data_IF_791223460590
#
_entry.id   IF_791223460590
#
_cell.length_a   1.000
_cell.length_b   1.000
_cell.length_c   1.000
_cell.angle_alpha   90.00
_cell.angle_beta   90.00
_cell.angle_gamma   90.00
#
_symmetry.space_group_name_H-M   'P 1'
#
loop_
_entity.id
_entity.type
_entity.pdbx_description
1 polymer ?
#
# COMPACT_ATOMS: atom_id res chain seq x y z
N UNK A 1 6.69 4.86 -2.67
CA UNK A 1 5.86 4.08 -1.77
C UNK A 1 4.77 5.50 -1.86
N UNK A 2 5.35 6.43 -0.26
CA UNK A 2 4.67 7.58 0.10
C UNK A 2 4.39 8.77 -1.20
N UNK A 3 5.81 8.68 -1.96
CA UNK A 3 6.12 9.91 -3.39
C UNK A 3 4.20 9.52 -4.08
N UNK A 4 4.09 8.47 -4.16
CA UNK A 4 3.62 7.83 -5.40
C UNK A 4 2.03 8.27 -5.01
N UNK A 5 1.85 8.02 -3.56
CA UNK A 5 0.19 8.08 -2.76
C UNK A 5 0.28 9.82 -2.63
N UNK A 6 0.85 10.78 -2.37
CA UNK A 6 0.75 12.05 -2.46
C UNK A 6 0.88 12.15 -3.84
N UNK A 7 2.04 11.93 -5.00
CA UNK A 7 1.03 12.78 -6.32
C UNK A 7 0.05 12.24 -6.72
N UNK A 8 -0.53 10.98 -6.47
CA UNK A 8 -1.94 10.61 -6.96
C UNK A 8 -2.91 11.33 -6.56
N UNK A 9 -2.73 12.06 -5.27
CA UNK A 9 -3.85 12.98 -4.22
C UNK A 9 -3.46 14.04 -5.24
N UNK A 10 -2.25 14.65 -5.20
CA UNK A 10 -2.10 15.96 -5.86
C UNK A 10 -2.82 16.01 -7.00
N UNK A 11 -2.59 15.36 -8.00
CA UNK A 11 -2.91 15.12 -9.51
C UNK A 11 -4.39 14.93 -9.43
N UNK A 12 -5.27 14.09 -8.41
CA UNK A 12 -6.63 14.46 -8.33
C UNK A 12 -7.07 15.80 -8.03
N UNK A 13 -6.57 16.50 -6.60
CA UNK A 13 -6.79 17.79 -6.90
C UNK A 13 -6.61 18.86 -7.68
N UNK A 14 -5.27 18.31 -8.97
CA UNK A 14 -5.23 19.47 -9.74
C UNK A 14 -6.43 19.06 -11.15
N UNK A 15 -6.69 17.60 -11.32
CA UNK A 15 -7.74 17.32 -12.36
C UNK A 15 -9.43 18.24 -11.67
N UNK A 16 -9.64 17.93 -10.34
CA UNK A 16 -10.56 18.78 -9.80
C UNK A 16 -10.79 20.17 -10.46
N UNK A 17 -9.62 20.66 -10.46
CA UNK A 17 -9.35 22.24 -10.14
C UNK A 17 -9.76 22.23 -12.20
N UNK A 18 -8.56 21.53 -13.09
CA UNK A 18 -8.71 21.81 -14.56
C UNK A 18 -10.39 21.47 -14.71
N UNK A 19 -10.87 21.05 -14.71
CA UNK A 19 -12.50 21.27 -14.91
C UNK A 19 -13.35 22.11 -14.24
N UNK A 20 -13.16 23.00 -13.30
CA UNK A 20 -13.61 24.30 -13.26
C UNK A 20 -12.68 25.13 -14.40
N UNK A 21 -12.20 24.77 -15.08
CA UNK A 21 -11.42 25.45 -16.26
C UNK A 21 -10.40 26.39 -15.85
N UNK A 22 -9.96 25.83 -15.02
CA UNK A 22 -8.32 27.01 -14.58
C UNK A 22 -7.29 25.95 -14.40
N UNK A 23 -5.64 26.18 -14.39
CA UNK A 23 -4.68 25.16 -13.95
C UNK A 23 -4.70 24.01 -14.77
N UNK A 24 -4.41 24.14 -16.46
CA UNK A 24 -3.82 23.13 -17.42
C UNK A 24 -2.59 22.97 -16.80
N UNK A 25 -1.50 23.79 -16.94
CA UNK A 25 -0.17 24.05 -17.06
C UNK A 25 -0.49 23.13 -15.39
N UNK A 26 -0.80 23.85 -14.37
CA UNK A 26 -0.51 22.71 -13.29
C UNK A 26 -0.66 21.25 -13.07
N UNK A 27 -1.77 21.19 -13.81
CA UNK A 27 -2.04 19.22 -14.29
C UNK A 27 -0.92 18.56 -15.01
N UNK A 28 -0.61 19.59 -16.41
CA UNK A 28 0.54 18.82 -16.31
C UNK A 28 1.73 18.32 -15.69
N UNK A 29 2.04 19.30 -14.62
CA UNK A 29 3.45 19.04 -13.54
C UNK A 29 2.90 18.00 -13.16
N UNK A 30 1.83 18.07 -12.56
CA UNK A 30 1.59 16.99 -11.64
C UNK A 30 1.64 15.25 -12.26
N UNK A 31 1.06 15.30 -13.73
CA UNK A 31 0.76 14.20 -14.22
C UNK A 31 2.22 13.90 -14.74
N UNK A 32 3.19 14.57 -15.02
CA UNK A 32 4.81 14.39 -14.60
C UNK A 32 5.24 13.76 -13.50
N UNK A 33 4.81 14.49 -12.36
CA UNK A 33 5.62 13.94 -10.82
C UNK A 33 4.86 12.30 -10.98
N UNK A 34 3.16 12.51 -11.10
CA UNK A 34 3.08 10.93 -11.26
C UNK A 34 4.21 10.03 -11.57
N UNK A 35 3.81 9.98 -12.86
CA UNK A 35 4.63 9.33 -13.71
C UNK A 35 6.17 9.24 -13.43
N UNK A 36 6.80 9.92 -12.71
CA UNK A 36 8.02 9.77 -11.89
C UNK A 36 7.80 9.10 -10.95
N UNK A 37 6.97 9.22 -10.01
CA UNK A 37 7.00 8.21 -8.65
C UNK A 37 6.61 7.04 -9.01
N UNK A 38 6.04 6.67 -10.29
CA UNK A 38 5.06 4.90 -10.28
C UNK A 38 7.03 4.61 -10.84
N UNK A 39 7.57 5.14 -11.71
CA UNK A 39 9.02 4.58 -12.78
C UNK A 39 9.65 4.44 -11.59
N UNK A 40 9.87 5.29 -10.79
CA UNK A 40 10.56 4.94 -9.45
C UNK A 40 10.13 3.93 -8.75
N UNK A 41 9.29 3.52 -8.41
CA UNK A 41 8.84 2.58 -7.85
C UNK A 41 8.74 0.93 -8.33
N UNK A 42 8.65 1.33 -9.71
CA UNK A 42 8.92 0.11 -10.33
C UNK A 42 10.39 -0.56 -10.58
N UNK A 43 11.31 -0.04 -10.73
CA UNK A 43 12.21 0.33 -10.70
C UNK A 43 13.05 -0.55 -9.67
N UNK A 44 12.39 -0.10 -8.46
CA UNK A 44 12.70 -0.46 -6.49
C UNK A 44 12.23 -2.38 -6.84
N UNK A 45 10.92 -2.61 -7.34
CA UNK A 45 10.77 -3.93 -7.73
C UNK A 45 11.39 -4.64 -8.61
N UNK A 46 12.15 -4.21 -9.62
CA UNK A 46 13.09 -4.69 -10.09
C UNK A 46 14.29 -4.86 -9.71
N UNK A 47 14.48 -4.02 -8.97
CA UNK A 47 15.75 -4.25 -8.09
C UNK A 47 15.64 -5.68 -6.56
N UNK A 48 14.51 -5.32 -6.00
CA UNK A 48 13.70 -6.51 -5.33
C UNK A 48 14.22 -7.54 -5.93
N UNK A 49 13.44 -7.89 -7.20
CA UNK A 49 13.45 -9.80 -8.03
C UNK A 49 14.57 -9.75 -8.31
N UNK A 50 15.67 -8.46 -8.92
CA UNK A 50 17.13 -8.66 -9.19
C UNK A 50 17.88 -9.52 -7.65
N UNK A 51 17.88 -9.25 -6.44
CA UNK A 51 18.30 -9.57 -5.72
C UNK A 51 18.16 -10.99 -5.25
N UNK A 52 16.92 -11.03 -5.44
CA UNK A 52 16.04 -12.91 -5.17
C UNK A 52 16.65 -13.50 -6.64
N UNK A 53 17.17 -13.29 -7.12
CA UNK A 53 17.59 -14.01 -8.47
C UNK A 53 17.42 -13.86 -9.77
N UNK A 54 15.95 -13.33 -9.72
CA UNK A 54 14.76 -13.39 -10.76
C UNK A 54 15.35 -11.90 -11.37
N UNK A 55 15.66 -11.61 -12.78
CA UNK A 55 16.12 -10.50 -13.20
C UNK A 55 14.62 -10.72 -13.86
N UNK A 56 14.17 -9.38 -13.86
CA UNK A 56 12.95 -8.78 -14.16
C UNK A 56 13.28 -8.52 -15.19
N UNK A 57 12.31 -8.78 -16.63
CA UNK A 57 12.39 -8.10 -17.74
C UNK A 57 11.96 -6.66 -18.11
N UNK A 58 12.14 -5.54 -18.66
CA UNK A 58 11.25 -4.51 -19.05
C UNK A 58 10.25 -5.17 -19.23
N UNK A 59 9.10 -5.53 -19.51
CA UNK A 59 7.22 -6.24 -19.29
C UNK A 59 7.22 -6.26 -18.27
N UNK A 60 7.87 -6.88 -17.26
CA UNK A 60 7.39 -7.06 -15.89
C UNK A 60 7.64 -5.75 -15.19
N UNK A 61 8.42 -5.05 -15.39
CA UNK A 61 8.71 -3.43 -15.03
C UNK A 61 7.09 -3.02 -15.51
N UNK A 62 7.13 -3.03 -16.89
CA UNK A 62 5.80 -1.96 -17.50
C UNK A 62 4.46 -2.82 -16.19
N UNK A 63 4.46 -3.85 -16.47
CA UNK A 63 3.52 -4.67 -15.78
C UNK A 63 3.23 -3.88 -13.81
N UNK A 64 4.17 -3.69 -13.35
CA UNK A 64 4.18 -3.69 -12.14
C UNK A 64 4.17 -2.06 -12.04
N UNK A 65 4.46 -1.02 -12.63
CA UNK A 65 3.93 -0.03 -13.04
C UNK A 65 2.24 0.08 -13.37
N UNK A 66 1.90 -0.42 -14.28
CA UNK A 66 0.70 -0.40 -14.83
C UNK A 66 -0.29 -1.07 -13.36
N UNK A 67 0.06 -1.62 -12.59
CA UNK A 67 -0.72 -2.29 -11.07
C UNK A 67 -0.26 -1.32 -10.18
N UNK A 68 1.14 -0.30 -10.04
CA UNK A 68 0.94 0.52 -8.92
C UNK A 68 -0.06 2.08 -9.80
N UNK A 69 -0.07 2.37 -10.86
CA UNK A 69 -0.93 3.18 -11.77
C UNK A 69 -2.26 3.10 -11.38
N UNK A 70 -3.10 1.94 -11.27
CA UNK A 70 -4.79 1.36 -11.30
C UNK A 70 -4.56 1.60 -9.54
N UNK A 71 -3.72 1.28 -8.68
CA UNK A 71 -3.52 0.79 -7.32
C UNK A 71 -3.68 2.72 -7.04
N UNK A 72 -2.81 3.43 -7.33
CA UNK A 72 -3.03 4.41 -7.35
C UNK A 72 -4.56 5.62 -7.99
N UNK A 73 -5.54 5.14 -8.29
CA UNK A 73 -7.06 5.65 -8.48
C UNK A 73 -8.01 5.15 -7.76
N UNK A 74 -7.77 3.82 -7.51
CA UNK A 74 -8.94 2.88 -6.43
C UNK A 74 -8.37 3.20 -5.13
N UNK A 75 -9.28 3.65 -4.26
CA UNK A 75 -9.30 4.02 -3.05
C UNK A 75 -8.76 2.95 -1.81
N UNK A 76 -9.63 1.72 -2.04
CA UNK A 76 -9.01 0.48 -1.46
C UNK A 76 -8.23 -0.29 -2.05
N UNK A 77 -7.88 -0.42 -2.93
CA UNK A 77 -6.65 -0.48 -3.78
C UNK A 77 -5.06 0.39 -3.35
N UNK A 78 -5.52 1.71 -2.67
CA UNK A 78 -4.51 2.46 -2.74
C UNK A 78 -3.93 2.45 -1.14
N UNK A 79 -5.05 1.82 0.13
CA UNK A 79 -5.14 1.34 1.24
C UNK A 79 -3.94 0.19 1.37
N UNK A 80 -4.18 -0.76 0.65
CA UNK A 80 -3.88 -2.16 0.46
C UNK A 80 -2.15 -2.00 -0.21
N UNK A 81 -1.86 -0.76 -1.07
CA UNK A 81 -0.72 -0.30 -1.55
C UNK A 81 0.04 0.59 -0.44
N UNK A 82 -0.57 0.86 0.17
CA UNK A 82 0.16 2.20 1.32
C UNK A 82 0.59 1.39 2.61
N UNK A 83 -0.15 0.00 2.77
CA UNK A 83 0.00 -0.94 3.45
C UNK A 83 1.19 -2.21 3.58
N UNK A 84 1.74 -2.02 1.89
CA UNK A 84 2.55 -3.02 1.71
C UNK A 84 1.97 -4.14 1.05
N UNK A 85 0.54 -4.74 1.22
CA UNK A 85 0.05 -5.66 1.28
C UNK A 85 -1.05 -5.92 -0.22
N UNK A 86 -0.29 -4.97 -1.32
CA UNK A 86 -0.67 -5.14 -3.03
C UNK A 86 -0.38 -6.57 -3.32
N UNK A 87 -1.38 -7.75 -3.12
CA UNK A 87 -1.10 -8.81 -3.19
C UNK A 87 -1.62 -9.44 -4.58
N UNK A 88 -2.48 -8.67 -5.39
CA UNK A 88 -3.06 -8.77 -7.35
C UNK A 88 -2.71 -7.60 -8.09
N UNK A 89 -2.58 -8.38 -9.41
CA UNK A 89 -2.11 -6.87 -10.27
C UNK A 89 -3.42 -6.67 -10.64
N UNK A 90 -3.49 -5.19 -10.68
CA UNK A 90 -4.56 -4.19 -11.08
C UNK A 90 -4.21 -3.69 -12.59
N UNK A 91 -5.52 -3.32 -13.10
CA UNK A 91 -5.21 -2.85 -14.62
C UNK A 91 -6.20 -2.01 -13.95
N UNK A 92 -5.58 -0.22 -14.53
CA UNK A 92 -5.99 0.97 -14.69
C UNK A 92 -7.92 0.78 -15.43
N UNK A 93 -8.38 1.48 -15.15
CA UNK A 93 -9.69 1.54 -15.58
C UNK A 93 -10.02 2.18 -16.75
N UNK A 94 -10.13 1.22 -17.68
CA UNK A 94 -10.12 1.91 -18.92
C UNK A 94 -11.33 3.00 -19.51
N UNK A 95 -11.34 3.13 -20.77
CA UNK A 95 -12.57 4.05 -21.34
C UNK A 95 -13.93 3.98 -20.70
N UNK A 96 -14.17 2.94 -20.59
CA UNK A 96 -15.71 2.02 -20.21
C UNK A 96 -15.76 2.44 -19.19
N UNK A 97 -15.25 2.63 -17.70
CA UNK A 97 -15.59 3.08 -16.73
C UNK A 97 -16.10 4.56 -16.69
N UNK A 98 -15.78 5.44 -18.09
CA UNK A 98 -16.20 6.97 -18.70
C UNK A 98 -17.38 6.77 -19.12
N UNK A 99 -18.00 5.42 -19.61
CA UNK A 99 -19.25 5.34 -20.65
C UNK A 99 -20.39 5.44 -19.22
N UNK A 100 -20.08 5.03 -18.19
CA UNK A 100 -21.31 5.58 -17.18
C UNK A 100 -21.29 7.06 -16.88
N UNK A 101 -20.04 7.71 -16.95
CA UNK A 101 -19.95 9.29 -16.64
C UNK A 101 -20.40 9.63 -17.96
N UNK A 102 -21.64 10.07 -18.03
CA UNK A 102 -22.33 10.74 -19.39
C UNK A 102 -21.92 12.23 -19.21
N UNK A 103 -21.55 13.02 -19.73
CA UNK A 103 -21.18 14.54 -19.04
C UNK A 103 -22.22 15.10 -19.19
N UNK A 104 -22.96 16.04 -17.99
CA UNK A 104 -24.42 16.34 -17.73
C UNK A 104 -24.64 17.62 -19.38
N UNK A 105 -25.23 17.54 -20.08
CA UNK A 105 -25.58 17.96 -20.44
C UNK A 105 -26.39 19.69 -19.65
N UNK A 106 -25.89 20.91 -20.11
CA UNK A 106 -26.19 22.38 -19.33
C UNK A 106 -27.65 22.42 -19.53
N UNK A 107 -28.54 22.67 -18.76
CA UNK A 107 -29.54 22.63 -19.31
C UNK A 107 -30.23 23.76 -20.08
N UNK A 108 -30.79 23.63 -21.17
CA UNK A 108 -31.37 25.07 -21.71
C UNK A 108 -32.59 25.14 -21.37
N UNK A 109 -32.23 26.63 -20.78
CA UNK A 109 -33.28 27.28 -20.40
C UNK A 109 -34.77 27.39 -21.24
N UNK A 110 -35.65 26.61 -20.78
CA UNK A 110 -36.92 27.06 -21.00
C UNK A 110 -37.79 26.93 -19.75
N UNK A 111 -38.42 27.71 -19.54
CA UNK A 111 -39.71 27.64 -18.58
C UNK A 111 -39.66 26.40 -17.77
N UNK A 112 -39.83 26.77 -15.98
CA UNK A 112 -40.78 25.57 -14.94
C UNK A 112 -39.45 26.45 -13.85
N UNK A 113 -39.93 27.02 -13.10
CA UNK A 113 -40.44 26.86 -11.54
C UNK A 113 -40.17 25.94 -10.91
N UNK A 114 -39.21 25.19 -10.91
CA UNK A 114 -39.79 23.90 -9.78
C UNK A 114 -38.30 24.59 -8.77
N UNK A 115 -39.01 24.58 -7.53
CA UNK A 115 -38.09 24.56 -6.10
C UNK A 115 -37.44 23.09 -5.91
N UNK A 116 -36.04 23.19 -5.18
CA UNK A 116 -35.23 21.93 -5.19
C UNK A 116 -35.94 20.95 -4.12
N UNK A 117 -37.06 19.54 -3.71
CA UNK A 117 -37.77 19.64 -3.07
C UNK A 117 -36.46 18.73 -2.06
N UNK A 118 -36.42 18.99 -0.69
CA UNK A 118 -35.66 19.23 0.50
C UNK A 118 -35.53 17.59 0.52
N UNK A 119 -35.55 16.52 0.26
CA UNK A 119 -35.59 15.30 0.22
C UNK A 119 -34.11 14.56 0.07
N UNK A 120 -33.46 15.13 -1.25
CA UNK A 120 -32.06 14.55 -1.51
C UNK A 120 -31.07 15.04 -0.19
N UNK A 121 -31.07 16.70 -0.01
CA UNK A 121 -30.02 16.49 1.09
C UNK A 121 -29.89 15.86 2.09
N UNK A 122 -30.99 15.72 2.65
CA UNK A 122 -31.12 14.83 3.98
C UNK A 122 -30.92 12.92 3.88
N UNK A 123 -30.55 12.68 2.27
CA UNK A 123 -30.33 11.20 2.25
C UNK A 123 -28.62 11.54 2.09
N UNK A 124 -28.20 12.84 1.40
CA UNK A 124 -26.69 12.65 1.08
C UNK A 124 -26.09 13.21 2.58
N UNK A 125 -26.92 13.88 3.50
CA UNK A 125 -26.11 13.56 4.44
C UNK A 125 -26.02 12.62 5.26
N UNK A 126 -27.29 11.76 5.48
CA UNK A 126 -27.02 10.54 6.34
C UNK A 126 -26.00 9.46 5.43
N UNK A 127 -25.77 9.78 4.11
CA UNK A 127 -24.89 8.14 3.85
C UNK A 127 -23.12 9.24 4.03
N UNK A 128 -23.12 10.52 3.98
CA UNK A 128 -22.18 10.71 4.73
C UNK A 128 -21.26 10.82 6.46
N UNK A 129 -22.56 10.18 7.03
CA UNK A 129 -22.69 10.38 8.02
C UNK A 129 -22.22 8.75 8.80
N UNK A 130 -22.75 7.74 7.29
CA UNK A 130 -22.53 6.69 7.52
C UNK A 130 -21.28 6.09 6.89
N UNK A 131 -20.51 6.89 6.22
CA UNK A 131 -19.07 6.53 5.59
C UNK A 131 -18.28 7.10 6.61
N UNK A 132 -18.89 8.36 7.89
CA UNK A 132 -17.96 8.38 8.16
C UNK A 132 -17.76 8.15 9.61
N UNK A 133 -18.67 7.20 9.95
CA UNK A 133 -18.88 6.02 11.38
C UNK A 133 -17.78 5.01 10.29
N UNK A 134 -18.43 4.35 8.99
CA UNK A 134 -17.26 2.81 8.70
C UNK A 134 -15.71 3.66 8.58
N UNK A 135 -15.27 4.76 8.41
CA UNK A 135 -14.04 5.21 8.47
C UNK A 135 -13.18 5.23 9.78
N UNK A 136 -14.53 5.46 10.42
CA UNK A 136 -13.48 5.58 11.92
C UNK A 136 -13.83 3.84 12.71
N UNK A 137 -14.61 3.47 12.47
CA UNK A 137 -14.96 1.72 12.59
C UNK A 137 -13.29 1.26 11.95
N UNK A 138 -13.03 1.21 10.78
CA UNK A 138 -11.89 0.80 9.95
C UNK A 138 -10.20 1.55 10.77
N UNK A 139 -11.13 2.39 11.20
CA UNK A 139 -9.43 3.28 11.16
C UNK A 139 -9.08 2.60 12.82
N UNK A 140 -10.18 2.19 13.69
CA UNK A 140 -9.71 1.91 14.99
C UNK A 140 -9.51 0.27 15.16
N UNK A 141 -10.42 -0.36 13.88
CA UNK A 141 -10.12 -2.15 13.53
C UNK A 141 -8.12 -2.25 13.23
N UNK A 142 -7.94 -1.17 12.53
CA UNK A 142 -6.26 -0.96 12.02
C UNK A 142 -5.67 -0.43 13.32
N UNK A 143 -5.97 0.59 14.14
CA UNK A 143 -4.98 0.36 15.42
C UNK A 143 -5.18 -0.56 16.20
N UNK A 144 -6.08 -1.50 16.31
CA UNK A 144 -6.28 -2.72 17.15
C UNK A 144 -5.35 -3.61 16.36
N UNK A 145 -5.49 -3.82 15.19
CA UNK A 145 -5.16 -4.85 14.46
C UNK A 145 -3.26 -4.60 14.32
N UNK A 146 -2.78 -3.32 14.41
CA UNK A 146 -1.21 -2.67 14.19
C UNK A 146 -0.74 -2.92 15.76
N UNK A 147 -1.61 -2.93 17.18
CA UNK A 147 -0.88 -2.97 18.74
C UNK A 147 -0.76 -4.74 18.18
N UNK A 148 -1.55 -5.58 18.16
CA UNK A 148 -1.51 -7.22 17.97
C UNK A 148 -0.35 -7.80 17.35
N UNK A 149 0.05 -6.49 16.39
CA UNK A 149 1.40 -7.04 15.59
C UNK A 149 2.13 -7.07 16.06
N UNK A 150 2.44 -5.65 17.02
CA UNK A 150 3.56 -5.53 17.64
C UNK A 150 3.99 -6.25 18.76
N UNK A 151 2.40 -6.51 19.73
CA UNK A 151 2.30 -7.50 20.81
C UNK A 151 3.13 -8.76 19.84
N UNK A 152 2.94 -9.59 18.93
CA UNK A 152 3.12 -10.85 18.40
C UNK A 152 4.82 -10.47 17.95
N UNK A 153 4.86 -9.34 17.44
CA UNK A 153 6.78 -9.26 17.11
C UNK A 153 7.26 -8.86 18.01
N UNK A 154 6.95 -8.52 19.30
CA UNK A 154 7.43 -8.81 20.57
C UNK A 154 7.85 -10.13 21.00
N UNK A 155 6.61 -10.79 20.63
CA UNK A 155 6.70 -12.16 21.91
C UNK A 155 7.50 -13.09 20.67
N UNK A 156 7.46 -12.90 19.46
CA UNK A 156 8.42 -13.65 18.57
C UNK A 156 10.21 -13.08 18.49
N UNK A 157 10.15 -12.41 18.76
CA UNK A 157 11.54 -11.34 19.66
C UNK A 157 12.00 -11.91 20.93
N UNK A 158 11.49 -12.43 21.52
CA UNK A 158 11.55 -13.09 23.09
C UNK A 158 12.08 -14.33 23.06
N UNK A 159 10.95 -15.31 21.85
CA UNK A 159 10.76 -16.05 21.83
C UNK A 159 12.65 -17.07 20.68
N UNK A 160 12.80 -15.96 20.19
CA UNK A 160 14.50 -15.96 18.80
C UNK A 160 15.62 -15.62 20.42
N UNK A 161 15.30 -14.83 21.58
CA UNK A 161 16.17 -14.70 22.08
C UNK A 161 16.93 -15.74 22.98
N UNK A 162 15.55 -16.43 23.23
CA UNK A 162 15.36 -17.63 23.99
C UNK A 162 16.20 -19.02 23.10
N UNK A 163 15.72 -18.99 22.27
CA UNK A 163 16.36 -20.11 21.15
C UNK A 163 17.54 -20.03 20.86
N UNK A 164 17.97 -18.16 20.56
CA UNK A 164 19.64 -18.40 20.57
C UNK A 164 20.83 -18.81 21.87
N UNK A 165 19.96 -18.12 23.20
CA UNK A 165 20.81 -18.74 24.48
C UNK A 165 20.54 -20.29 24.62
N UNK A 166 19.98 -20.86 24.13
CA UNK A 166 19.50 -22.37 24.30
C UNK A 166 20.86 -22.72 23.53
N UNK A 167 20.45 -22.31 22.11
CA UNK A 167 22.08 -22.65 20.84
C UNK A 167 23.65 -22.53 21.80
N UNK A 168 23.96 -21.46 22.78
CA UNK A 168 24.96 -20.86 22.78
C UNK A 168 25.28 -21.90 23.82
N UNK A 169 24.41 -22.04 24.81
CA UNK A 169 24.55 -23.33 25.96
C UNK A 169 24.75 -24.43 25.54
N UNK A 170 24.36 -24.77 24.35
CA UNK A 170 24.36 -26.34 23.78
C UNK A 170 25.53 -26.33 23.17
N UNK A 171 26.42 -25.25 22.31
CA UNK A 171 27.77 -24.95 21.75
C UNK A 171 28.48 -25.06 22.88
N UNK A 172 28.00 -24.27 24.40
CA UNK A 172 29.15 -24.60 25.41
C UNK A 172 29.49 -25.73 25.73
N UNK A 173 28.35 -26.63 26.23
CA UNK A 173 28.39 -28.27 26.78
C UNK A 173 29.11 -29.01 25.86
N UNK A 174 28.85 -28.89 24.47
CA UNK A 174 29.49 -29.70 23.74
C UNK A 174 31.21 -29.77 23.80
N UNK A 175 31.63 -27.85 23.57
CA UNK A 175 32.78 -27.95 23.83
C UNK A 175 32.89 -28.53 24.91
N UNK A 176 32.38 -28.41 26.20
CA UNK A 176 32.78 -29.03 27.64
C UNK A 176 33.23 -30.57 27.36
N UNK A 177 32.06 -30.86 26.90
CA UNK A 177 32.05 -32.78 26.75
C UNK A 177 33.26 -32.80 25.97
N UNK A 178 33.86 -32.44 24.45
CA UNK A 178 35.13 -32.55 23.90
C UNK A 178 36.32 -32.54 24.50
N UNK A 179 36.25 -31.47 25.60
CA UNK A 179 37.81 -31.02 26.28
C UNK A 179 37.58 -32.41 27.30
N UNK A 180 36.92 -32.46 27.73
CA UNK A 180 36.55 -34.04 29.05
C UNK A 180 36.92 -35.05 28.48
N UNK A 181 36.41 -35.36 27.31
CA UNK A 181 36.78 -36.36 26.27
C UNK A 181 38.20 -36.82 26.10
N UNK A 182 38.85 -35.75 25.89
CA UNK A 182 40.29 -35.49 25.11
C UNK A 182 41.15 -35.62 26.56
N UNK A 183 40.88 -35.09 28.13
CA UNK A 183 41.61 -35.13 29.31
C UNK A 183 41.40 -37.19 29.45
N UNK A 184 40.11 -37.21 29.26
CA UNK A 184 40.13 -38.85 29.32
C UNK A 184 41.09 -39.98 29.01
N UNK A 185 40.77 -39.57 27.41
CA UNK A 185 41.79 -40.38 26.53
C UNK A 185 43.13 -39.86 26.90
N UNK A 186 43.72 -38.85 27.50
CA UNK A 186 44.88 -38.38 27.67
C UNK A 186 45.35 -39.12 28.54
N UNK A 187 44.51 -39.62 30.12
CA UNK A 187 44.67 -40.07 31.33
C UNK A 187 44.60 -41.58 30.84
N UNK A 188 43.80 -42.55 29.65
CA UNK A 188 44.31 -43.53 29.41
C UNK A 188 45.29 -44.28 29.08
N UNK A 189 45.79 -43.16 28.69
CA UNK A 189 47.57 -43.65 27.64
C UNK A 189 48.60 -43.58 29.08
N UNK A 190 48.23 -42.96 29.55
CA UNK A 190 49.28 -42.81 30.97
C UNK A 190 49.53 -44.32 31.72
#
# INVERSE_FOLDING_TARGET
MRALLRSAEELRKAQERALGGKGVSDLQDRLAEQRRAVRALARLGRDILADEGRSASDAIVERIAKTLDAAALDEGARFQLRAGRLTEELEPPGFEALAGMTPARPPSKRAGTAKPKPSGVAQARQRVQEAKQDVRAHAREAVEAEREAERAEMTAAEARRTANAARERSDDAERALAEAEAALRKARRR
#
